data_IF_307596710898
#
_entry.id   IF_307596710898
#
_cell.length_a   1.000
_cell.length_b   1.000
_cell.length_c   1.000
_cell.angle_alpha   90.00
_cell.angle_beta   90.00
_cell.angle_gamma   90.00
#
_symmetry.space_group_name_H-M   'P 1'
#
loop_
_entity.id
_entity.type
_entity.pdbx_description
1 polymer ?
#
# COMPACT_ATOMS: atom_id res chain seq x y z
N UNK A 1 6.41 22.90 -27.47
CA UNK A 1 5.82 22.90 -25.63
C UNK A 1 6.36 22.27 -24.82
N UNK A 2 7.19 22.68 -23.67
CA UNK A 2 8.20 21.98 -22.85
C UNK A 2 7.32 20.96 -21.83
N UNK A 3 7.67 19.35 -22.16
CA UNK A 3 7.14 18.49 -21.47
C UNK A 3 8.17 18.27 -20.22
N UNK A 4 7.65 19.12 -19.40
CA UNK A 4 8.39 18.99 -17.46
C UNK A 4 7.65 17.69 -17.80
N UNK A 5 9.21 16.86 -17.80
CA UNK A 5 9.12 15.74 -16.87
C UNK A 5 9.11 15.94 -15.69
N UNK A 6 8.04 15.57 -15.19
CA UNK A 6 8.09 15.71 -13.13
C UNK A 6 8.19 14.22 -13.01
N UNK A 7 9.35 13.88 -12.04
CA UNK A 7 10.12 13.21 -12.00
C UNK A 7 9.53 12.27 -10.41
N UNK A 8 9.34 11.04 -10.62
CA UNK A 8 8.55 10.37 -9.48
C UNK A 8 10.32 10.31 -8.18
N UNK A 9 9.76 11.23 -7.00
CA UNK A 9 10.74 11.33 -5.89
C UNK A 9 11.13 10.00 -5.23
N UNK A 10 12.44 9.70 -5.02
CA UNK A 10 13.24 8.40 -4.58
C UNK A 10 13.00 8.55 -2.79
N UNK A 11 12.16 9.88 -2.57
CA UNK A 11 12.60 10.06 -0.89
C UNK A 11 11.97 10.66 -0.66
N UNK A 12 11.61 10.88 0.82
CA UNK A 12 10.57 11.62 1.65
C UNK A 12 11.04 13.14 1.41
N UNK A 13 13.07 13.18 1.74
CA UNK A 13 13.61 14.50 1.37
C UNK A 13 13.18 15.10 0.55
N UNK A 14 12.96 14.57 -0.92
CA UNK A 14 12.98 15.32 -2.14
C UNK A 14 11.27 15.39 -2.24
N UNK A 15 10.15 14.73 -1.94
CA UNK A 15 8.72 14.47 -2.34
C UNK A 15 8.12 15.63 -1.27
N UNK A 16 8.76 15.76 0.21
CA UNK A 16 8.09 16.82 1.08
C UNK A 16 8.56 18.58 0.70
N UNK A 17 9.09 18.70 -0.44
CA UNK A 17 9.63 19.64 -0.68
C UNK A 17 8.20 20.47 -2.34
N UNK A 18 7.51 19.20 -2.38
CA UNK A 18 6.05 19.69 -3.58
C UNK A 18 5.03 19.30 -2.88
N UNK A 19 3.76 20.20 -2.88
CA UNK A 19 3.16 19.79 -2.27
C UNK A 19 1.69 19.01 -2.87
N UNK A 20 2.03 18.71 -4.23
CA UNK A 20 1.45 17.46 -4.50
C UNK A 20 1.81 16.42 -4.18
N UNK A 21 3.10 15.83 -3.87
CA UNK A 21 3.20 14.69 -2.44
C UNK A 21 2.59 14.55 -1.40
N UNK A 22 3.23 16.21 -0.90
CA UNK A 22 2.25 16.67 0.60
C UNK A 22 1.29 15.81 0.77
N UNK A 23 -0.21 16.43 -0.51
CA UNK A 23 -1.46 16.12 -0.79
C UNK A 23 -0.96 14.76 -0.67
N UNK A 24 -0.78 14.18 -1.29
CA UNK A 24 -0.79 12.52 -1.76
C UNK A 24 -0.39 11.70 -0.68
N UNK A 25 0.11 11.93 0.19
CA UNK A 25 0.78 11.13 1.43
C UNK A 25 -0.07 11.50 2.67
N UNK A 26 -1.01 12.70 2.49
CA UNK A 26 -1.99 12.55 3.74
C UNK A 26 -3.19 12.35 3.33
N UNK A 27 -3.38 12.12 2.09
CA UNK A 27 -4.52 11.06 1.67
C UNK A 27 -4.45 9.81 1.73
N UNK A 28 -3.31 9.36 2.14
CA UNK A 28 -2.78 8.11 2.06
C UNK A 28 -3.19 7.56 3.76
N UNK A 29 -2.72 8.48 4.57
CA UNK A 29 -2.54 8.46 5.87
C UNK A 29 -4.25 8.29 6.39
N UNK A 30 -4.88 9.31 5.88
CA UNK A 30 -6.37 9.32 5.96
C UNK A 30 -7.19 8.69 5.65
N UNK A 31 -6.73 7.69 4.72
CA UNK A 31 -7.06 6.59 4.58
C UNK A 31 -6.92 5.81 5.62
N UNK A 32 -5.71 5.36 5.45
CA UNK A 32 -5.40 4.37 6.77
C UNK A 32 -6.53 4.65 8.34
N UNK A 33 -6.73 5.61 8.31
CA UNK A 33 -6.91 5.83 9.59
C UNK A 33 -8.45 5.71 9.61
N UNK A 34 -8.93 5.68 8.56
CA UNK A 34 -10.77 5.73 8.09
C UNK A 34 -11.07 4.10 7.74
N UNK A 35 -9.46 3.55 7.59
CA UNK A 35 -9.75 2.29 7.60
C UNK A 35 -9.61 1.08 9.01
N UNK A 36 -9.33 1.94 10.05
CA UNK A 36 -8.77 1.94 11.38
C UNK A 36 -7.83 0.31 11.63
N UNK A 37 -6.58 0.24 10.37
CA UNK A 37 -5.63 -0.43 10.14
C UNK A 37 -4.13 -0.18 11.03
N UNK A 38 -4.04 0.50 11.94
CA UNK A 38 -3.36 0.91 12.96
C UNK A 38 -3.27 1.69 13.69
N UNK A 39 -2.97 1.60 15.03
CA UNK A 39 -2.88 2.55 16.03
C UNK A 39 -1.58 3.26 16.72
N UNK A 40 -1.53 4.40 17.01
CA UNK A 40 0.07 5.03 17.18
C UNK A 40 0.03 4.92 18.57
N UNK A 41 0.92 3.72 19.22
CA UNK A 41 1.39 2.91 20.46
C UNK A 41 2.64 3.42 20.91
N UNK A 42 2.99 3.53 22.26
CA UNK A 42 4.78 3.43 22.71
C UNK A 42 5.02 1.84 22.53
N UNK A 43 6.18 1.84 21.76
CA UNK A 43 7.20 0.38 21.45
C UNK A 43 7.01 -0.17 23.01
N UNK A 44 6.67 -1.69 22.95
CA UNK A 44 6.28 -2.44 24.36
C UNK A 44 7.82 -2.89 24.66
N UNK A 45 7.91 -3.18 25.86
CA UNK A 45 9.61 -4.13 26.55
C UNK A 45 9.24 -5.01 25.24
N UNK A 46 10.55 -5.67 24.77
CA UNK A 46 11.30 -6.51 24.18
C UNK A 46 10.66 -6.81 22.76
N UNK A 47 9.44 -5.44 22.36
CA UNK A 47 9.26 -6.18 20.77
C UNK A 47 10.26 -4.97 19.92
N UNK A 48 10.69 -5.00 18.96
CA UNK A 48 10.91 -5.15 17.61
C UNK A 48 10.16 -3.95 16.49
N UNK A 49 10.47 -2.77 16.66
CA UNK A 49 10.00 -1.96 15.47
C UNK A 49 10.47 -2.28 13.54
N UNK A 50 9.35 -3.17 12.78
CA UNK A 50 10.16 -2.63 11.52
C UNK A 50 10.01 -1.53 10.98
N UNK A 51 11.00 -0.98 9.96
CA UNK A 51 10.89 0.62 9.56
C UNK A 51 10.03 0.81 8.42
N UNK A 52 9.69 1.52 7.26
CA UNK A 52 8.77 1.99 6.77
C UNK A 52 9.42 2.77 5.73
N UNK A 53 8.85 3.43 4.57
CA UNK A 53 8.99 3.69 3.65
C UNK A 53 7.89 4.46 2.74
N UNK A 54 8.32 5.78 1.47
CA UNK A 54 6.97 6.12 1.19
C UNK A 54 7.57 5.38 -0.52
N UNK A 55 6.57 5.54 -0.91
CA UNK A 55 6.69 4.81 -2.47
C UNK A 55 5.81 6.00 -3.23
N UNK A 56 6.24 6.53 -4.77
CA UNK A 56 5.46 7.66 -5.07
C UNK A 56 5.30 6.94 -6.41
N UNK A 57 3.96 7.31 -7.03
CA UNK A 57 3.90 6.94 -8.15
C UNK A 57 3.09 7.96 -9.17
N UNK A 58 3.46 8.65 -10.08
CA UNK A 58 2.81 9.47 -10.85
C UNK A 58 1.82 8.52 -11.49
N UNK A 59 -0.13 8.70 -11.80
CA UNK A 59 -1.14 8.08 -12.56
C UNK A 59 -0.84 9.06 -13.52
N UNK A 60 -1.02 8.56 -14.96
CA UNK A 60 -1.03 9.37 -16.09
C UNK A 60 -2.52 8.95 -16.82
N UNK A 61 -3.44 9.60 -17.27
CA UNK A 61 -4.35 9.36 -18.41
C UNK A 61 -4.07 8.63 -19.63
N UNK A 62 -4.82 8.44 -20.31
CA UNK A 62 -4.87 7.93 -21.70
C UNK A 62 -4.56 8.68 -22.82
N UNK A 63 -4.68 10.03 -22.66
CA UNK A 63 -3.80 11.11 -23.28
C UNK A 63 -2.13 11.20 -22.60
N UNK A 64 -1.87 10.79 -21.63
CA UNK A 64 -0.29 11.10 -21.18
C UNK A 64 -0.35 12.45 -20.32
N UNK A 65 -1.41 13.17 -20.03
CA UNK A 65 -1.77 13.73 -19.01
C UNK A 65 -1.59 13.39 -17.44
N UNK A 66 -0.98 14.44 -16.44
CA UNK A 66 -1.20 13.19 -14.99
C UNK A 66 -2.45 13.56 -14.48
N UNK A 67 -3.05 12.34 -14.48
CA UNK A 67 -4.01 12.18 -14.12
C UNK A 67 -4.15 12.42 -11.95
N UNK A 68 -3.54 11.69 -11.32
CA UNK A 68 -3.28 12.28 -10.13
C UNK A 68 -1.70 11.74 -9.44
N UNK A 69 -1.12 12.21 -8.39
CA UNK A 69 0.11 11.98 -7.76
C UNK A 69 -0.58 10.43 -6.72
N UNK A 70 0.27 10.31 -6.47
CA UNK A 70 -0.02 8.83 -5.21
C UNK A 70 1.13 8.41 -4.30
N UNK A 71 0.96 8.57 -3.56
CA UNK A 71 1.74 7.95 -2.27
C UNK A 71 1.41 6.96 -1.96
N UNK A 72 2.10 6.29 -1.33
CA UNK A 72 2.04 4.64 -0.61
C UNK A 72 2.74 4.66 0.50
N UNK A 73 2.38 4.59 1.91
CA UNK A 73 3.51 4.01 3.22
C UNK A 73 3.20 2.24 2.71
N UNK A 74 4.56 2.27 3.00
CA UNK A 74 5.44 0.56 2.92
C UNK A 74 5.91 0.11 3.76
N UNK A 75 5.56 -0.86 5.03
CA UNK A 75 6.83 -1.62 5.54
C UNK A 75 7.54 -2.13 5.27
N UNK A 76 8.58 -2.27 5.65
CA UNK A 76 9.66 -3.06 5.24
C UNK A 76 9.99 -4.47 5.98
N UNK A 77 9.20 -5.35 5.70
CA UNK A 77 8.93 -6.70 5.50
C UNK A 77 10.19 -7.34 5.63
N UNK A 78 11.60 -6.93 4.55
CA UNK A 78 12.37 -7.71 4.74
C UNK A 78 13.11 -7.70 5.82
N UNK A 79 12.60 -7.35 7.32
CA UNK A 79 13.19 -6.76 8.41
C UNK A 79 12.55 -8.49 8.97
N UNK A 80 11.46 -8.81 9.02
CA UNK A 80 11.07 -9.76 9.93
C UNK A 80 11.58 -11.28 9.61
N UNK A 81 11.49 -11.79 11.23
CA UNK A 81 12.76 -13.27 11.12
C UNK A 81 11.54 -14.55 10.94
N UNK A 82 11.44 -15.25 10.51
CA UNK A 82 10.84 -16.36 10.31
C UNK A 82 10.59 -17.26 11.96
N UNK A 83 9.31 -17.17 12.51
CA UNK A 83 9.02 -17.48 13.83
C UNK A 83 9.32 -16.64 14.92
N UNK A 84 9.47 -15.54 14.68
CA UNK A 84 9.55 -14.34 14.99
C UNK A 84 7.96 -13.01 14.83
N UNK A 85 8.29 -13.12 13.24
CA UNK A 85 7.64 -11.86 12.96
C UNK A 85 6.59 -12.36 11.62
N UNK A 86 6.49 -13.91 11.52
CA UNK A 86 5.54 -14.27 10.65
C UNK A 86 6.05 -16.31 10.57
N UNK A 87 4.80 -16.73 10.30
CA UNK A 87 4.86 -18.01 10.50
C UNK A 87 4.70 -18.40 9.33
N UNK A 88 3.51 -17.99 8.51
CA UNK A 88 3.82 -18.47 6.94
C UNK A 88 3.34 -17.59 5.88
N UNK A 89 4.15 -17.19 5.01
CA UNK A 89 4.03 -16.31 3.61
C UNK A 89 3.14 -16.83 3.08
N UNK A 90 1.98 -16.94 3.54
CA UNK A 90 0.86 -16.91 2.21
C UNK A 90 0.48 -15.55 1.15
N UNK A 91 1.00 -15.76 -0.01
CA UNK A 91 0.21 -14.91 -1.29
C UNK A 91 -1.03 -15.38 -1.80
N UNK A 92 -2.39 -14.98 -1.17
CA UNK A 92 -3.52 -15.35 -2.21
C UNK A 92 -3.85 -15.15 -3.45
N UNK A 93 -2.57 -15.51 -4.36
CA UNK A 93 -3.32 -14.64 -5.65
C UNK A 93 -3.52 -16.27 -6.40
N UNK A 94 -4.42 -15.80 -7.25
CA UNK A 94 -5.36 -17.12 -7.56
C UNK A 94 -4.08 -17.23 -8.73
N UNK A 95 -4.03 -19.00 -9.18
CA UNK A 95 -3.03 -19.51 -10.24
C UNK A 95 -3.44 -19.17 -11.15
N UNK A 96 -2.82 -18.39 -12.48
CA UNK A 96 -3.83 -17.89 -13.86
C UNK A 96 -4.16 -19.29 -14.51
N UNK A 97 -3.71 -20.62 -13.76
CA UNK A 97 -4.30 -21.78 -14.79
C UNK A 97 -5.81 -22.08 -14.55
N UNK A 98 -5.92 -21.82 -13.19
CA UNK A 98 -7.42 -21.59 -12.71
C UNK A 98 -7.91 -20.62 -13.11
N UNK A 99 -7.74 -19.38 -13.51
CA UNK A 99 -8.43 -18.41 -14.09
C UNK A 99 -8.76 -18.69 -15.71
N UNK A 100 -7.70 -19.28 -16.26
CA UNK A 100 -8.07 -19.87 -17.92
C UNK A 100 -8.95 -20.45 -17.44
N UNK A 101 -8.99 -21.41 -16.76
CA UNK A 101 -9.85 -22.97 -16.50
C UNK A 101 -11.59 -22.33 -16.49
N UNK A 102 -11.63 -21.29 -16.06
CA UNK A 102 -12.77 -20.38 -15.47
C UNK A 102 -13.37 -19.99 -16.55
N UNK A 103 -12.64 -19.59 -17.10
CA UNK A 103 -12.49 -18.58 -18.59
C UNK A 103 -13.11 -19.85 -19.80
N UNK A 104 -12.25 -20.63 -20.42
CA UNK A 104 -13.00 -22.00 -20.49
C UNK A 104 -13.95 -22.07 -20.63
N UNK A 105 -14.13 -22.59 -19.60
CA UNK A 105 -15.28 -23.49 -19.28
C UNK A 105 -16.54 -21.94 -19.36
N UNK A 106 -16.63 -20.97 -18.82
CA UNK A 106 -17.56 -19.94 -19.18
C UNK A 106 -17.75 -19.35 -20.78
N UNK A 107 -16.83 -19.58 -21.64
CA UNK A 107 -16.83 -19.63 -23.17
C UNK A 107 -17.19 -20.97 -23.49
N UNK A 108 -17.22 -22.19 -22.81
CA UNK A 108 -18.15 -23.08 -23.60
C UNK A 108 -19.71 -23.31 -23.59
N UNK A 109 -19.72 -22.89 -22.17
CA UNK A 109 -21.26 -22.77 -21.76
C UNK A 109 -21.95 -21.32 -22.27
N UNK A 110 -21.12 -20.15 -22.98
CA UNK A 110 -21.51 -18.95 -23.24
C UNK A 110 -22.28 -18.50 -22.16
N UNK A 111 -21.16 -18.61 -21.01
CA UNK A 111 -21.90 -17.60 -19.69
C UNK A 111 -21.33 -16.26 -19.97
N UNK A 112 -21.97 -15.45 -19.34
CA UNK A 112 -21.97 -14.09 -18.99
C UNK A 112 -20.59 -13.87 -17.79
N UNK A 113 -19.85 -13.39 -17.63
CA UNK A 113 -18.76 -12.26 -16.95
C UNK A 113 -18.81 -11.58 -16.55
N UNK A 114 -18.61 -10.94 -15.49
CA UNK A 114 -18.34 -9.63 -14.62
C UNK A 114 -17.21 -9.97 -14.03
N UNK A 115 -16.49 -8.73 -14.22
CA UNK A 115 -15.01 -8.41 -13.40
C UNK A 115 -15.16 -7.12 -12.58
N UNK A 116 -15.07 -7.53 -11.38
CA UNK A 116 -15.22 -6.16 -10.61
C UNK A 116 -13.50 -6.24 -9.54
N UNK A 117 -13.12 -5.17 -9.83
CA UNK A 117 -11.81 -4.51 -8.94
C UNK A 117 -12.57 -3.78 -8.03
N UNK A 118 -11.80 -4.33 -6.92
CA UNK A 118 -11.87 -3.71 -5.14
C UNK A 118 -10.81 -2.60 -5.14
N UNK A 119 -11.29 -1.53 -4.99
CA UNK A 119 -10.44 -0.64 -4.46
C UNK A 119 -9.26 -1.05 -3.36
N UNK A 120 -8.70 -1.23 -3.24
CA UNK A 120 -8.17 -1.59 -1.23
C UNK A 120 -8.55 -2.89 -1.35
N UNK A 121 -7.96 -3.79 -1.70
CA UNK A 121 -7.93 -5.28 -1.23
C UNK A 121 -6.90 -5.41 -0.56
N UNK A 122 -7.08 -4.99 0.81
CA UNK A 122 -6.79 -5.73 1.55
C UNK A 122 -7.82 -6.83 2.15
N UNK A 123 -7.55 -8.02 2.02
CA UNK A 123 -8.76 -9.14 2.35
C UNK A 123 -8.90 -8.60 3.38
N UNK A 124 -9.97 -9.24 4.25
CA UNK A 124 -10.54 -8.57 5.55
C UNK A 124 -10.06 -9.62 6.61
N UNK A 125 -8.82 -10.21 6.12
CA UNK A 125 -7.96 -11.18 7.26
C UNK A 125 -7.48 -10.08 8.25
N UNK A 126 -8.02 -10.97 9.78
CA UNK A 126 -7.32 -10.26 10.68
C UNK A 126 -5.80 -10.93 10.63
N UNK A 127 -4.94 -10.05 10.73
CA UNK A 127 -3.52 -10.21 11.03
C UNK A 127 -3.64 -10.31 12.66
N UNK A 128 -3.11 -11.91 12.74
CA UNK A 128 -2.78 -12.50 14.26
C UNK A 128 -1.39 -11.91 14.69
N UNK A 129 -0.35 -11.48 13.83
CA UNK A 129 0.64 -11.19 14.23
C UNK A 129 0.60 -9.68 14.78
N UNK A 130 1.39 -9.35 15.92
CA UNK A 130 1.53 -7.75 16.35
C UNK A 130 2.82 -7.02 15.44
N UNK A 131 2.55 -6.11 14.52
CA UNK A 131 3.79 -5.74 13.87
C UNK A 131 3.55 -4.68 14.34
N UNK A 132 5.02 -4.25 15.24
CA UNK A 132 4.82 -2.57 15.08
C UNK A 132 6.02 -2.23 14.14
N UNK A 133 5.24 -0.46 13.81
CA UNK A 133 6.09 0.01 12.47
C UNK A 133 6.79 1.19 13.32
N UNK A 134 8.10 1.80 12.84
CA UNK A 134 8.30 2.98 12.76
C UNK A 134 7.81 3.74 12.00
N UNK A 135 7.59 5.28 12.82
CA UNK A 135 6.22 6.49 12.52
C UNK A 135 7.08 6.70 11.11
N UNK A 136 6.93 7.14 10.11
CA UNK A 136 6.62 7.04 8.83
C UNK A 136 7.33 9.07 8.83
N UNK A 137 8.34 9.19 8.59
CA UNK A 137 8.89 10.15 8.03
C UNK A 137 7.34 11.54 7.38
N UNK A 138 6.72 12.65 8.10
CA UNK A 138 6.30 13.98 8.08
C UNK A 138 4.90 13.39 8.96
N UNK A 139 4.94 12.26 9.22
CA UNK A 139 3.78 12.21 10.62
C UNK A 139 4.65 12.76 12.30
N UNK A 140 3.99 13.06 12.86
CA UNK A 140 3.99 14.03 13.92
C UNK A 140 3.06 13.11 15.19
N UNK A 141 3.82 12.76 16.50
CA UNK A 141 3.01 12.01 17.06
C UNK A 141 2.24 13.21 17.77
N UNK A 142 1.03 12.69 17.60
CA UNK A 142 0.12 13.58 18.69
C UNK A 142 0.00 12.76 19.55
N UNK A 143 0.67 12.45 20.64
CA UNK A 143 0.68 11.89 22.24
C UNK A 143 -0.61 12.01 22.48
N UNK A 144 -0.95 10.91 22.98
CA UNK A 144 -2.04 10.77 23.99
C UNK A 144 -1.11 11.37 25.05
N UNK A 145 -1.98 12.15 25.77
CA UNK A 145 -0.94 12.02 27.16
C UNK A 145 -1.52 11.33 28.55
#
# INVERSE_FOLDING_TARGET
MSITYVSEPKSYKKASKHDCWLKAMHEEISTLEANYTWVLTALPPHKTTIGCHWVYKIKHRADGSIERYKARLVAKGYTQMEGLGFIDTYSLVAKLTTVRLILALAAMNNWHLKQLDVNNAFLHDILHEEVYMQLPPGITPSLPG
#
